data_IF_890239228094
#
_entry.id   IF_890239228094
#
_cell.length_a   1.000
_cell.length_b   1.000
_cell.length_c   1.000
_cell.angle_alpha   90.00
_cell.angle_beta   90.00
_cell.angle_gamma   90.00
#
_symmetry.space_group_name_H-M   'P 1'
#
loop_
_entity.id
_entity.type
_entity.pdbx_description
1 polymer ?
#
# COMPACT_ATOMS: atom_id res chain seq x y z
N UNK A 1 -33.72 5.45 -1.87
CA UNK A 1 -32.76 5.45 -0.66
C UNK A 1 -31.79 5.48 -0.61
N UNK A 2 -30.60 6.33 -0.13
CA UNK A 2 -29.07 6.75 -0.42
C UNK A 2 -28.90 5.18 0.12
N UNK A 3 -27.69 4.85 -0.75
CA UNK A 3 -27.36 3.18 -0.35
C UNK A 3 -26.70 3.56 0.67
N UNK A 4 -26.58 2.26 1.71
CA UNK A 4 -25.76 1.97 2.59
C UNK A 4 -24.37 1.61 2.52
N UNK A 5 -23.28 2.21 2.46
CA UNK A 5 -21.82 1.92 2.05
C UNK A 5 -21.74 1.49 3.36
N UNK A 6 -22.51 1.47 4.02
CA UNK A 6 -21.82 -0.18 5.28
C UNK A 6 -22.07 -1.26 4.94
N UNK A 7 -23.40 -1.59 4.36
CA UNK A 7 -23.21 -3.17 3.65
C UNK A 7 -22.24 -3.21 2.30
N UNK A 8 -22.00 -2.46 2.02
CA UNK A 8 -20.66 -2.47 0.05
C UNK A 8 -20.10 -3.31 0.50
N UNK A 9 -19.80 -4.18 -0.13
CA UNK A 9 -18.43 -4.46 -0.83
C UNK A 9 -17.06 -3.05 -1.14
N UNK A 10 -16.71 -3.15 -0.49
CA UNK A 10 -15.09 -2.48 -0.77
C UNK A 10 -13.84 -3.01 -1.36
N UNK A 11 -13.72 -2.50 -2.18
CA UNK A 11 -12.02 -3.00 -2.73
C UNK A 11 -10.81 -1.49 -3.51
N UNK A 12 -9.84 -2.36 -2.74
CA UNK A 12 -9.16 -1.44 -3.24
C UNK A 12 -7.90 -2.24 -4.44
N UNK A 13 -6.81 -1.85 -4.79
CA UNK A 13 -5.69 -2.33 -5.10
C UNK A 13 -5.00 -3.88 -4.51
N UNK A 14 -4.87 -3.50 -3.18
CA UNK A 14 -4.09 -3.94 -2.55
C UNK A 14 -4.66 -5.67 -2.23
N UNK A 15 -6.76 -4.96 -1.79
CA UNK A 15 -7.07 -5.94 -1.58
C UNK A 15 -7.41 -6.99 -3.02
N UNK A 16 -7.61 -6.17 -4.00
CA UNK A 16 -7.83 -6.73 -5.31
C UNK A 16 -6.55 -8.01 -6.02
N UNK A 17 -5.17 -7.50 -5.49
CA UNK A 17 -4.23 -8.18 -5.25
C UNK A 17 -4.02 -8.81 -4.60
N UNK A 18 -4.52 -8.96 -3.09
CA UNK A 18 -4.35 -10.30 -2.60
C UNK A 18 -5.14 -10.90 -3.06
N UNK A 19 -6.83 -10.98 -3.54
CA UNK A 19 -7.07 -11.75 -3.79
C UNK A 19 -6.74 -12.42 -5.22
N UNK A 20 -6.52 -11.75 -6.22
CA UNK A 20 -5.70 -12.41 -7.54
C UNK A 20 -4.57 -13.14 -7.16
N UNK A 21 -3.60 -13.02 -6.06
CA UNK A 21 -2.60 -13.60 -5.98
C UNK A 21 -2.68 -15.07 -4.95
N UNK A 22 -3.98 -14.97 -4.14
CA UNK A 22 -4.79 -16.28 -3.46
C UNK A 22 -5.70 -15.56 -2.18
N UNK A 23 -7.33 -16.07 -2.52
CA UNK A 23 -8.39 -16.26 -2.15
C UNK A 23 -8.28 -15.91 -0.73
N UNK A 24 -7.93 -16.68 -0.04
CA UNK A 24 -6.97 -17.28 0.91
C UNK A 24 -6.40 -16.07 1.85
N UNK A 25 -5.19 -15.73 1.23
CA UNK A 25 -4.65 -14.31 1.87
C UNK A 25 -5.32 -13.69 1.89
N UNK A 26 -6.31 -13.01 1.13
CA UNK A 26 -7.53 -12.12 0.69
C UNK A 26 -8.16 -11.82 1.66
N UNK A 27 -8.68 -13.38 2.35
CA UNK A 27 -10.01 -13.46 3.42
C UNK A 27 -9.16 -12.99 4.60
N UNK A 28 -7.58 -13.61 4.71
CA UNK A 28 -6.84 -13.00 6.22
C UNK A 28 -6.53 -11.67 6.00
N UNK A 29 -6.15 -11.46 5.24
CA UNK A 29 -6.11 -9.44 5.03
C UNK A 29 -7.14 -8.56 5.53
N UNK A 30 -8.73 -9.02 4.61
CA UNK A 30 -9.15 -8.34 4.18
C UNK A 30 -10.95 -8.68 4.88
N UNK A 31 -11.07 -9.78 5.51
CA UNK A 31 -12.48 -10.25 6.18
C UNK A 31 -12.29 -10.42 7.30
N UNK A 32 -10.76 -11.91 7.73
CA UNK A 32 -10.58 -12.46 8.89
C UNK A 32 -10.72 -11.14 10.14
N UNK A 33 -10.99 -11.28 11.42
CA UNK A 33 -10.98 -10.41 12.44
C UNK A 33 -10.62 -11.43 13.40
N UNK A 34 -9.50 -11.21 14.36
CA UNK A 34 -9.52 -11.70 15.35
C UNK A 34 -9.95 -11.78 16.82
N UNK A 35 -10.49 -13.34 17.01
CA UNK A 35 -11.72 -13.85 17.79
C UNK A 35 -11.66 -12.85 19.59
N UNK A 36 -10.49 -12.85 19.76
CA UNK A 36 -10.11 -11.82 20.96
C UNK A 36 -10.36 -10.64 20.78
N UNK A 37 -9.50 -9.84 19.79
CA UNK A 37 -9.49 -8.33 19.72
C UNK A 37 -10.66 -7.95 19.21
N UNK A 38 -10.96 -8.51 17.75
CA UNK A 38 -12.04 -8.61 17.12
C UNK A 38 -11.39 -7.65 15.85
N UNK A 39 -10.26 -7.40 16.15
CA UNK A 39 -9.25 -6.23 14.84
C UNK A 39 -8.97 -7.11 14.08
N UNK A 40 -8.59 -6.30 12.27
CA UNK A 40 -8.01 -7.26 11.44
C UNK A 40 -6.37 -7.60 12.16
N UNK A 41 -5.93 -8.15 10.72
CA UNK A 41 -4.55 -8.95 11.45
C UNK A 41 -3.25 -8.30 10.27
N UNK A 42 -2.48 -7.93 10.73
CA UNK A 42 -1.49 -7.90 9.44
C UNK A 42 0.10 -7.91 9.62
N UNK A 43 0.55 -8.61 8.47
CA UNK A 43 2.21 -9.01 9.07
C UNK A 43 3.03 -7.75 8.83
N UNK A 44 3.96 -7.59 9.53
CA UNK A 44 5.13 -6.67 9.24
C UNK A 44 6.07 -7.25 8.96
N UNK A 45 6.90 -6.50 8.42
CA UNK A 45 8.48 -6.72 8.01
C UNK A 45 9.25 -5.70 6.92
N UNK A 46 10.50 -5.81 7.50
CA UNK A 46 11.80 -4.22 7.29
C UNK A 46 11.42 -3.74 5.92
N UNK A 47 10.95 -4.77 4.71
CA UNK A 47 10.66 -3.77 3.39
C UNK A 47 9.34 -3.06 3.47
N UNK A 48 8.45 -3.23 4.37
CA UNK A 48 6.79 -2.64 4.81
C UNK A 48 7.25 -1.82 5.52
N UNK A 49 7.95 -1.87 6.73
CA UNK A 49 8.45 -0.39 7.43
C UNK A 49 9.07 0.50 6.85
N UNK A 50 10.06 0.05 5.89
CA UNK A 50 10.86 1.17 5.05
C UNK A 50 9.53 1.74 4.35
N UNK A 51 9.33 1.06 3.42
CA UNK A 51 8.08 1.58 2.96
C UNK A 51 7.38 2.78 3.06
N UNK A 52 6.66 2.02 4.51
CA UNK A 52 5.52 3.12 5.04
C UNK A 52 6.23 4.57 5.61
N UNK A 53 7.46 4.06 6.39
CA UNK A 53 8.50 5.66 6.63
C UNK A 53 8.40 6.16 5.71
N UNK A 54 8.47 5.82 4.20
CA UNK A 54 9.42 6.94 3.78
C UNK A 54 8.42 7.45 2.47
N UNK A 55 7.35 6.73 3.03
CA UNK A 55 5.79 7.14 1.93
C UNK A 55 5.35 8.28 3.44
N UNK A 56 5.70 8.18 4.28
CA UNK A 56 5.16 8.76 5.29
C UNK A 56 5.37 10.63 5.30
N UNK A 57 6.64 9.95 4.99
CA UNK A 57 7.07 11.61 5.23
C UNK A 57 6.91 12.23 3.82
N UNK A 58 6.96 11.86 2.72
CA UNK A 58 7.01 12.42 1.33
C UNK A 58 5.88 12.85 1.08
N UNK A 59 4.38 11.86 1.24
CA UNK A 59 3.31 12.49 1.48
C UNK A 59 2.97 13.61 2.20
N UNK A 60 3.42 13.63 3.59
CA UNK A 60 3.31 14.85 4.46
C UNK A 60 3.76 15.96 3.21
N UNK A 61 4.44 16.41 2.95
CA UNK A 61 4.90 17.20 2.07
C UNK A 61 3.19 17.57 1.07
N UNK A 62 2.88 17.28 1.37
CA UNK A 62 1.43 18.04 0.37
C UNK A 62 1.21 18.98 1.12
N UNK A 63 0.80 18.54 1.96
CA UNK A 63 0.29 19.57 3.60
C UNK A 63 1.29 20.75 3.76
N UNK A 64 2.22 20.84 3.16
CA UNK A 64 2.56 21.94 3.71
C UNK A 64 2.82 22.75 2.80
N UNK A 65 2.99 24.28 2.49
CA UNK A 65 3.17 25.30 1.22
C UNK A 65 4.70 25.08 0.22
N UNK A 66 4.79 25.13 -0.38
CA UNK A 66 5.24 24.44 -1.69
C UNK A 66 7.16 25.09 -1.41
N UNK A 67 6.78 26.62 -1.07
CA UNK A 67 8.42 26.96 -0.73
C UNK A 67 8.91 26.74 0.50
N UNK A 68 7.45 26.02 1.60
CA UNK A 68 8.63 25.43 2.88
C UNK A 68 8.63 24.25 2.73
N UNK A 69 8.35 22.86 1.91
CA UNK A 69 8.43 21.76 1.88
C UNK A 69 9.91 20.98 2.41
N UNK A 70 10.58 21.73 1.88
CA UNK A 70 12.19 21.39 2.10
C UNK A 70 12.95 22.31 3.02
N UNK A 71 12.36 22.70 4.06
CA UNK A 71 12.83 23.91 4.98
C UNK A 71 13.53 22.84 5.90
N UNK A 72 12.33 21.61 6.46
CA UNK A 72 13.21 21.31 7.33
C UNK A 72 13.89 19.60 6.68
N UNK A 73 15.20 18.91 7.28
CA UNK A 73 15.69 17.59 6.56
C UNK A 73 15.23 16.80 7.02
N UNK A 74 14.33 16.41 5.51
CA UNK A 74 13.68 15.07 5.55
C UNK A 74 14.37 13.75 6.22
N UNK A 75 15.46 13.90 6.40
CA UNK A 75 16.05 12.71 7.07
C UNK A 75 15.74 12.86 9.06
N UNK A 76 15.56 14.27 9.11
CA UNK A 76 14.74 14.51 10.85
C UNK A 76 13.51 14.03 10.35
N UNK A 77 12.55 14.06 9.66
CA UNK A 77 11.38 13.77 9.97
C UNK A 77 11.13 12.15 9.41
N UNK A 78 12.19 11.05 9.20
CA UNK A 78 12.40 10.31 8.68
C UNK A 78 12.68 9.74 10.38
N UNK A 79 13.79 9.92 10.83
CA UNK A 79 14.00 9.43 12.47
C UNK A 79 12.68 9.84 13.42
N UNK A 80 11.48 10.51 12.93
CA UNK A 80 10.84 10.81 13.68
C UNK A 80 9.10 9.21 13.34
N UNK A 81 8.91 9.24 12.25
CA UNK A 81 8.46 8.68 11.42
C UNK A 81 8.68 7.27 11.94
N UNK A 82 10.05 7.11 11.94
CA UNK A 82 10.93 5.98 12.35
C UNK A 82 10.50 4.84 13.60
N UNK A 83 10.78 5.45 14.61
CA UNK A 83 10.45 5.29 15.79
C UNK A 83 8.60 4.27 15.89
N UNK A 84 8.18 4.73 15.26
CA UNK A 84 6.83 3.68 14.88
C UNK A 84 6.80 2.51 14.73
N UNK A 85 7.73 2.21 13.90
CA UNK A 85 8.46 1.17 12.93
C UNK A 85 9.53 0.45 13.63
N UNK A 86 10.02 0.79 14.92
CA UNK A 86 11.87 0.51 14.96
C UNK A 86 11.37 -1.24 15.93
N UNK A 87 11.92 -1.38 15.96
CA UNK A 87 12.71 -2.87 16.61
C UNK A 87 12.01 -3.81 16.30
N UNK A 88 11.52 -4.70 16.85
CA UNK A 88 10.08 -5.64 16.61
C UNK A 88 8.80 -4.71 15.78
N UNK A 89 8.68 -3.74 16.01
CA UNK A 89 7.36 -3.16 15.53
C UNK A 89 7.40 -2.95 13.68
N UNK A 90 8.73 -2.65 13.66
CA UNK A 90 9.11 -3.13 12.26
C UNK A 90 9.51 -4.24 11.73
N UNK A 91 9.57 -5.41 12.26
CA UNK A 91 10.00 -6.43 11.94
C UNK A 91 11.56 -6.74 11.95
N UNK A 92 12.13 -5.85 12.51
CA UNK A 92 13.56 -5.97 12.74
C UNK A 92 14.08 -7.03 14.17
N UNK A 93 14.70 -7.81 14.02
CA UNK A 93 15.94 -8.97 15.22
C UNK A 93 16.66 -8.60 15.59
N UNK A 94 17.07 -7.40 14.62
CA UNK A 94 18.96 -6.86 15.47
C UNK A 94 18.86 -5.57 14.75
N UNK A 95 19.89 -4.99 15.92
CA UNK A 95 20.11 -3.31 15.24
C UNK A 95 20.62 -2.83 13.89
N UNK A 96 22.01 -3.84 13.48
CA UNK A 96 22.31 -3.96 12.38
C UNK A 96 21.00 -3.56 10.71
N UNK A 97 20.39 -4.96 11.18
CA UNK A 97 19.44 -5.20 10.15
C UNK A 97 18.57 -3.62 10.43
N UNK A 98 18.05 -3.10 11.38
CA UNK A 98 17.29 -2.05 11.61
C UNK A 98 18.28 -0.92 10.63
N UNK A 99 18.93 -0.63 11.32
CA UNK A 99 19.97 0.50 10.79
C UNK A 99 20.20 0.37 9.29
N UNK A 100 20.65 -0.84 8.47
CA UNK A 100 20.75 -1.22 7.35
C UNK A 100 19.54 -0.33 6.48
N UNK A 101 18.16 -0.49 6.87
CA UNK A 101 16.83 -0.35 6.53
C UNK A 101 16.95 0.95 6.43
N UNK A 102 17.17 1.61 7.51
CA UNK A 102 17.08 3.01 8.13
C UNK A 102 17.65 3.82 7.66
N UNK A 103 19.38 3.67 6.85
CA UNK A 103 20.33 4.03 5.90
C UNK A 103 19.65 4.04 4.93
N UNK A 104 19.28 2.85 4.16
CA UNK A 104 18.19 3.50 2.54
C UNK A 104 17.66 4.24 2.88
N UNK A 105 16.45 4.19 3.82
CA UNK A 105 15.31 5.41 3.94
C UNK A 105 16.03 6.85 3.32
N UNK A 106 16.98 7.12 4.43
CA UNK A 106 18.42 8.27 4.57
C UNK A 106 18.13 8.70 2.89
N UNK A 107 19.06 7.29 2.42
CA UNK A 107 19.57 7.30 0.68
C UNK A 107 18.20 7.88 -0.37
N UNK A 108 16.91 7.19 0.35
CA UNK A 108 15.94 7.37 -0.61
C UNK A 108 15.41 9.13 -0.36
N UNK A 109 15.26 9.55 0.19
CA UNK A 109 14.89 10.59 0.76
C UNK A 109 15.94 12.02 0.64
N UNK A 110 17.39 11.62 0.21
CA UNK A 110 18.13 12.46 0.49
C UNK A 110 18.57 12.61 -1.11
N UNK A 111 18.53 11.10 -2.40
CA UNK A 111 17.59 11.31 -3.61
C UNK A 111 16.21 12.45 -4.03
N UNK A 112 15.34 12.36 -3.06
CA UNK A 112 14.20 13.21 -3.05
C UNK A 112 14.75 14.72 -2.72
N UNK A 113 15.40 15.02 -2.05
CA UNK A 113 16.08 16.30 -1.71
C UNK A 113 16.73 16.85 -2.96
N UNK A 114 17.41 16.43 -3.40
CA UNK A 114 18.82 16.77 -4.69
C UNK A 114 18.17 16.52 -5.76
N UNK A 115 16.69 15.84 -5.74
CA UNK A 115 16.06 15.69 -7.13
C UNK A 115 14.36 16.04 -6.68
N UNK A 116 14.31 17.03 -6.29
CA UNK A 116 12.83 17.37 -5.75
C UNK A 116 11.70 16.94 -6.51
N UNK A 117 11.69 17.52 -8.13
CA UNK A 117 10.89 17.47 -9.34
C UNK A 117 9.69 17.52 -8.97
N UNK A 118 8.39 17.09 -9.42
CA UNK A 118 7.36 17.42 -9.03
C UNK A 118 6.79 17.74 -7.42
N UNK A 119 7.55 17.80 -6.04
CA UNK A 119 7.56 17.80 -5.16
C UNK A 119 7.47 19.37 -5.01
N UNK A 120 8.07 19.91 -5.86
CA UNK A 120 8.34 21.31 -5.59
C UNK A 120 6.92 21.75 -6.31
N UNK A 121 6.01 21.49 -6.74
CA UNK A 121 5.00 22.31 -7.82
C UNK A 121 3.80 22.13 -6.58
N UNK A 122 2.86 22.73 -7.28
CA UNK A 122 1.70 22.54 -6.58
C UNK A 122 0.89 21.08 -6.10
N UNK A 123 -0.01 20.69 -5.59
CA UNK A 123 -0.48 19.52 -5.07
C UNK A 123 -1.82 19.57 -4.94
N UNK A 124 -3.02 18.32 -5.46
CA UNK A 124 -4.31 18.81 -5.20
C UNK A 124 -4.71 18.08 -4.19
N UNK A 125 -4.85 18.38 -3.01
CA UNK A 125 -5.29 17.00 -1.86
C UNK A 125 -7.24 16.62 -2.31
N UNK A 126 -7.25 15.93 -2.32
CA UNK A 126 -8.67 15.27 -1.97
C UNK A 126 -9.39 15.20 -1.14
N UNK A 127 -10.70 15.90 -0.83
CA UNK A 127 -11.07 16.20 -0.04
C UNK A 127 -12.13 14.67 1.10
N UNK A 128 -11.05 13.92 0.74
CA UNK A 128 -11.46 12.70 1.57
C UNK A 128 -10.12 12.18 2.18
N UNK A 129 -10.31 11.61 3.71
CA UNK A 129 -9.36 10.56 4.36
C UNK A 129 -9.33 9.35 3.39
N UNK A 130 -9.71 8.37 2.70
CA UNK A 130 -9.68 7.53 1.91
C UNK A 130 -10.76 8.08 0.90
N UNK A 131 -10.04 8.46 -0.24
CA UNK A 131 -10.88 8.47 -1.53
C UNK A 131 -11.67 7.30 -2.09
N UNK A 132 -13.40 7.47 -1.86
CA UNK A 132 -13.80 6.24 -2.71
C UNK A 132 -14.79 6.36 -3.32
N UNK A 133 -15.63 6.07 -4.48
CA UNK A 133 -16.73 6.38 -5.44
C UNK A 133 -17.50 4.58 -5.68
N UNK A 134 -18.74 4.68 -5.75
CA UNK A 134 -19.67 3.69 -5.84
C UNK A 134 -18.99 3.34 -7.15
N UNK A 135 -18.33 1.75 -7.45
CA UNK A 135 -17.94 1.61 -8.95
C UNK A 135 -19.29 0.49 -9.84
N UNK A 136 -19.80 0.54 -8.55
CA UNK A 136 -21.06 0.06 -9.38
C UNK A 136 -21.93 -0.20 -8.14
N UNK A 137 -22.86 0.56 -8.22
CA UNK A 137 -24.14 0.91 -7.06
C UNK A 137 -25.24 0.01 -7.61
N UNK A 138 -25.34 -1.02 -8.70
CA UNK A 138 -26.64 -1.99 -8.54
C UNK A 138 -25.94 -3.37 -7.93
N UNK A 139 -24.51 -3.49 -8.22
CA UNK A 139 -24.07 -4.22 -7.60
C UNK A 139 -23.22 -4.59 -5.87
N UNK A 140 -23.55 -3.33 -5.45
CA UNK A 140 -23.48 -2.69 -4.16
C UNK A 140 -21.57 -3.05 -3.53
N UNK A 141 -21.00 -2.18 -4.87
CA UNK A 141 -19.39 -2.24 -4.52
C UNK A 141 -18.87 -0.86 -4.58
N UNK A 142 -17.64 -0.66 -3.70
CA UNK A 142 -17.20 0.43 -3.78
C UNK A 142 -15.91 0.28 -3.85
N UNK A 143 -15.23 1.19 -4.97
CA UNK A 143 -13.48 1.18 -5.11
C UNK A 143 -13.32 2.29 -4.36
N UNK A 144 -12.17 1.86 -3.71
CA UNK A 144 -11.07 2.77 -2.79
C UNK A 144 -10.12 2.84 -2.74
N UNK A 145 -8.68 3.85 -2.62
CA UNK A 145 -7.74 3.80 -2.66
C UNK A 145 -7.09 4.92 -2.01
N UNK A 146 -5.90 4.75 -1.23
CA UNK A 146 -4.83 6.12 -1.06
C UNK A 146 -3.99 6.50 -2.46
N UNK A 147 -4.07 7.89 -2.59
CA UNK A 147 -3.04 7.95 -4.32
C UNK A 147 -2.28 9.00 -3.33
N UNK A 148 -0.75 8.04 -3.52
CA UNK A 148 0.65 8.95 -2.40
C UNK A 148 0.79 10.46 -2.74
N UNK A 149 0.26 10.57 -4.16
CA UNK A 149 0.50 12.20 -5.03
C UNK A 149 -0.15 12.66 -6.14
N UNK A 150 -0.73 13.80 -6.29
CA UNK A 150 -1.38 14.40 -6.93
C UNK A 150 -0.59 15.69 -7.63
N UNK A 151 -0.05 15.88 -8.32
CA UNK A 151 0.53 16.95 -8.85
C UNK A 151 -0.38 17.59 -9.93
N UNK A 152 -0.55 19.25 -9.41
CA UNK A 152 -1.31 20.12 -10.02
C UNK A 152 -0.07 20.52 -11.16
N UNK A 153 -0.57 20.45 -12.46
CA UNK A 153 -0.22 21.07 -13.95
C UNK A 153 -0.69 22.16 -14.32
N UNK A 154 -0.63 23.72 -13.89
CA UNK A 154 -1.18 25.16 -14.01
C UNK A 154 -1.50 24.73 -15.34
N UNK A 155 -0.45 24.94 -16.19
CA UNK A 155 -0.90 25.15 -17.54
C UNK A 155 -1.91 24.48 -18.64
N UNK A 156 -1.92 23.22 -18.20
CA UNK A 156 -3.18 22.69 -18.28
C UNK A 156 -3.97 22.22 -17.47
N UNK A 157 -4.71 22.99 -16.51
CA UNK A 157 -5.10 23.11 -15.38
C UNK A 157 -5.55 21.54 -15.30
N UNK A 158 -4.56 20.48 -15.50
CA UNK A 158 -4.93 18.85 -15.00
C UNK A 158 -3.66 18.58 -13.68
N UNK A 159 -4.02 17.17 -13.39
CA UNK A 159 -3.08 16.69 -12.58
C UNK A 159 -2.16 15.43 -12.94
N UNK A 160 -1.22 15.20 -12.17
CA UNK A 160 -0.02 13.99 -12.85
C UNK A 160 -0.24 13.39 -11.37
N UNK A 161 -0.52 11.99 -11.55
CA UNK A 161 -0.81 11.06 -10.81
C UNK A 161 0.76 10.02 -10.42
N UNK A 162 1.08 10.39 -9.08
CA UNK A 162 2.33 9.90 -9.13
C UNK A 162 2.67 8.62 -7.62
N UNK A 163 3.12 7.01 -8.06
CA UNK A 163 3.19 6.23 -6.90
C UNK A 163 4.33 6.19 -6.86
N UNK A 164 5.15 6.40 -5.50
CA UNK A 164 5.72 6.39 -5.08
C UNK A 164 6.58 4.60 -4.84
N UNK A 165 7.65 4.34 -5.27
CA UNK A 165 8.30 2.68 -5.06
C UNK A 165 8.94 2.64 -4.40
N UNK A 166 9.36 2.14 -3.50
CA UNK A 166 10.72 1.62 -2.02
C UNK A 166 11.30 0.21 -2.27
N UNK A 167 10.94 -0.35 -3.24
CA UNK A 167 10.73 -1.97 -3.93
C UNK A 167 11.99 -1.76 -4.58
N UNK A 168 12.76 -3.25 -4.67
CA UNK A 168 13.99 -3.47 -5.66
C UNK A 168 13.24 -3.46 -6.97
N UNK A 169 12.40 -3.92 -7.06
CA UNK A 169 11.56 -4.23 -8.31
C UNK A 169 10.52 -3.78 -8.92
N UNK A 170 10.57 -3.66 -10.24
CA UNK A 170 9.82 -2.64 -10.70
C UNK A 170 8.10 -2.92 -11.12
N UNK A 171 7.41 -2.54 -10.73
CA UNK A 171 5.88 -2.93 -10.52
C UNK A 171 5.79 -3.60 -11.83
N UNK A 172 4.65 -4.62 -12.00
CA UNK A 172 4.05 -5.69 -12.86
C UNK A 172 3.35 -4.41 -14.24
N UNK A 173 3.69 -4.66 -15.16
CA UNK A 173 3.05 -3.88 -16.34
C UNK A 173 1.55 -4.22 -16.22
N UNK A 174 0.95 -5.13 -16.20
CA UNK A 174 -0.25 -5.58 -15.79
C UNK A 174 -1.27 -5.21 -14.19
N UNK A 175 -0.69 -4.31 -13.32
CA UNK A 175 -0.83 -4.16 -12.21
C UNK A 175 -1.63 -2.91 -12.79
N UNK A 176 -3.23 -3.28 -11.91
CA UNK A 176 -3.68 -2.43 -11.53
C UNK A 176 -4.02 -1.24 -10.89
N UNK A 177 -2.65 -0.69 -10.11
CA UNK A 177 -2.49 0.46 -9.40
C UNK A 177 -2.43 2.17 -10.17
N UNK A 178 -1.93 1.73 -11.08
CA UNK A 178 -2.02 3.06 -12.09
C UNK A 178 -3.73 3.36 -12.70
N UNK A 179 -4.26 1.94 -12.99
CA UNK A 179 -5.76 2.41 -14.01
C UNK A 179 -6.69 2.72 -12.50
N UNK A 180 -6.47 1.96 -11.31
CA UNK A 180 -7.17 2.58 -10.15
C UNK A 180 -7.72 3.70 -9.58
N UNK A 181 -6.19 4.55 -9.54
CA UNK A 181 -5.62 5.70 -9.33
C UNK A 181 -6.61 6.79 -10.24
N UNK A 182 -6.30 6.33 -11.50
CA UNK A 182 -6.92 6.68 -12.49
C UNK A 182 -8.03 7.45 -12.30
N UNK A 183 -9.03 5.89 -11.72
CA UNK A 183 -10.46 6.39 -11.78
C UNK A 183 -10.67 6.76 -10.70
N UNK A 184 -9.85 6.77 -9.58
CA UNK A 184 -10.09 7.55 -8.33
C UNK A 184 -9.89 9.21 -8.52
N UNK A 185 -8.94 9.02 -9.00
CA UNK A 185 -8.79 11.20 -9.01
C UNK A 185 -9.50 11.35 -10.34
N UNK A 186 -10.27 10.62 -11.08
CA UNK A 186 -11.31 10.93 -12.18
C UNK A 186 -12.45 11.60 -11.20
N UNK A 187 -12.62 10.85 -10.56
CA UNK A 187 -14.18 10.73 -9.46
C UNK A 187 -13.72 11.19 -8.03
N UNK A 188 -12.89 11.59 -7.58
CA UNK A 188 -12.98 12.39 -6.35
C UNK A 188 -12.42 13.68 -6.44
N UNK A 189 -12.04 14.52 -7.26
CA UNK A 189 -11.33 15.34 -7.50
C UNK A 189 -11.87 15.75 -8.92
N UNK A 190 -11.45 17.50 -9.21
CA UNK A 190 -12.07 18.83 -10.53
C UNK A 190 -11.64 18.26 -11.72
N UNK A 191 -10.04 18.06 -11.52
CA UNK A 191 -9.07 18.20 -12.54
C UNK A 191 -8.92 17.24 -13.28
N UNK A 192 -9.12 16.97 -14.86
CA UNK A 192 -8.58 15.59 -15.68
C UNK A 192 -7.47 15.43 -15.32
N UNK A 193 -6.89 13.96 -15.35
CA UNK A 193 -5.79 13.36 -14.93
C UNK A 193 -5.07 12.76 -16.58
N UNK A 194 -4.01 13.80 -16.96
CA UNK A 194 -3.18 14.03 -18.12
C UNK A 194 -1.83 13.17 -17.92
N UNK A 195 -1.21 12.98 -16.62
CA UNK A 195 -0.18 12.22 -16.59
C UNK A 195 -0.62 10.82 -14.99
N UNK A 196 0.51 9.78 -15.20
CA UNK A 196 0.46 9.05 -14.64
C UNK A 196 2.20 8.71 -14.33
N UNK A 197 2.50 8.36 -13.08
CA UNK A 197 4.06 7.51 -13.41
C UNK A 197 4.05 6.96 -12.23
N UNK A 198 5.18 5.94 -12.23
CA UNK A 198 5.79 5.48 -11.08
C UNK A 198 7.23 6.15 -10.92
N UNK A 199 7.60 6.17 -9.21
CA UNK A 199 8.91 7.28 -8.94
C UNK A 199 9.24 6.16 -7.74
N UNK A 200 10.26 5.40 -8.51
CA UNK A 200 11.28 4.64 -7.59
C UNK A 200 12.46 5.00 -7.09
N UNK A 201 12.13 5.39 -5.87
CA UNK A 201 12.82 6.26 -5.00
C UNK A 201 14.28 5.57 -4.53
N UNK A 202 14.52 4.57 -4.98
CA UNK A 202 15.75 3.77 -4.50
C UNK A 202 16.32 4.17 -5.67
N UNK A 203 16.46 4.24 -6.88
CA UNK A 203 17.23 4.33 -8.19
C UNK A 203 16.98 5.39 -9.00
N UNK A 204 15.60 5.81 -9.13
CA UNK A 204 15.44 6.99 -10.17
C UNK A 204 15.21 8.34 -9.20
N UNK A 205 15.98 9.40 -10.36
CA UNK A 205 16.04 10.41 -9.86
C UNK A 205 14.68 11.08 -10.10
N UNK A 206 14.13 10.72 -10.73
CA UNK A 206 12.72 11.51 -11.62
C UNK A 206 11.44 10.26 -12.03
N UNK A 207 10.14 10.57 -11.73
CA UNK A 207 9.18 9.95 -12.10
C UNK A 207 9.32 9.32 -13.72
N UNK A 208 9.29 7.93 -13.75
CA UNK A 208 9.06 7.21 -14.94
C UNK A 208 7.06 7.66 -15.46
N UNK A 209 7.06 7.98 -16.31
CA UNK A 209 5.82 8.56 -17.02
C UNK A 209 5.69 6.78 -17.38
N UNK A 210 4.02 6.81 -16.98
CA UNK A 210 3.17 5.33 -17.75
C UNK A 210 2.75 5.88 -18.63
N UNK A 211 1.84 4.75 -19.60
CA UNK A 211 0.64 4.52 -20.66
C UNK A 211 -0.32 5.35 -19.89
N UNK A 212 -0.97 6.58 -20.09
CA UNK A 212 -2.05 6.82 -19.64
C UNK A 212 -3.39 5.88 -19.34
N UNK A 213 -3.99 5.02 -18.50
CA UNK A 213 -4.83 3.95 -18.55
C UNK A 213 -5.81 4.62 -19.30
N UNK A 214 -6.89 3.45 -20.18
CA UNK A 214 -7.68 3.69 -20.53
C UNK A 214 -9.22 3.49 -19.53
N UNK A 215 -9.91 4.72 -18.98
CA UNK A 215 -10.72 4.35 -18.00
C UNK A 215 -11.69 3.22 -17.74
N UNK A 216 -12.78 3.38 -19.79
CA UNK A 216 -13.22 2.53 -19.76
C UNK A 216 -13.39 0.75 -19.75
N UNK A 217 -11.74 0.37 -19.57
CA UNK A 217 -11.36 -0.87 -19.79
C UNK A 217 -11.07 -0.85 -18.38
N UNK A 218 -10.15 0.00 -17.94
CA UNK A 218 -9.55 -0.28 -16.34
C UNK A 218 -11.12 -0.90 -15.63
N UNK A 219 -12.19 0.55 -15.80
CA UNK A 219 -13.41 0.54 -14.63
C UNK A 219 -13.77 -0.96 -15.23
N UNK A 220 -14.08 -1.63 -16.62
CA UNK A 220 -14.12 -2.82 -16.43
C UNK A 220 -13.81 -4.28 -16.50
N UNK A 221 -12.54 -3.72 -16.18
CA UNK A 221 -11.24 -5.02 -15.62
C UNK A 221 -11.42 -5.10 -14.02
N UNK A 222 -11.54 -3.62 -13.41
CA UNK A 222 -11.93 -3.63 -11.96
C UNK A 222 -13.42 -3.76 -11.30
N UNK A 223 -14.16 -3.52 -12.20
CA UNK A 223 -15.26 -4.39 -11.78
C UNK A 223 -15.79 -5.63 -12.14
N UNK A 224 -15.13 -6.61 -12.95
CA UNK A 224 -15.40 -8.05 -13.02
C UNK A 224 -14.56 -8.46 -11.88
N UNK A 225 -13.58 -8.55 -11.89
CA UNK A 225 -12.76 -8.56 -10.46
C UNK A 225 -13.49 -8.29 -9.02
N UNK A 226 -13.85 -6.94 -8.88
CA UNK A 226 -14.49 -6.44 -7.83
C UNK A 226 -15.60 -7.58 -7.32
N UNK A 227 -16.44 -8.16 -8.77
CA UNK A 227 -17.99 -8.99 -8.45
C UNK A 227 -17.55 -10.21 -8.58
N UNK A 228 -16.16 -10.99 -8.68
CA UNK A 228 -15.98 -11.96 -8.14
C UNK A 228 -15.77 -12.34 -6.94
N UNK A 229 -14.86 -11.16 -6.06
CA UNK A 229 -14.51 -11.15 -4.85
C UNK A 229 -15.91 -10.79 -3.81
N UNK A 230 -16.90 -10.53 -4.77
CA UNK A 230 -17.56 -9.97 -3.56
C UNK A 230 -19.03 -11.54 -3.66
N UNK A 231 -19.18 -12.06 -4.92
CA UNK A 231 -19.09 -13.66 -5.00
C UNK A 231 -18.87 -14.35 -3.81
N UNK A 232 -17.26 -15.17 -3.85
CA UNK A 232 -16.47 -15.22 -2.56
C UNK A 232 -17.02 -14.84 -1.35
N UNK A 233 -16.93 -13.66 -1.28
CA UNK A 233 -17.76 -13.15 0.00
C UNK A 233 -19.31 -13.68 0.58
N UNK A 234 -20.22 -13.82 -0.55
CA UNK A 234 -21.66 -14.41 -0.44
C UNK A 234 -21.60 -15.43 -0.01
N UNK A 235 -20.53 -16.31 -0.74
CA UNK A 235 -20.46 -18.23 -0.82
C UNK A 235 -19.78 -18.35 0.16
N UNK A 236 -18.56 -17.47 1.11
CA UNK A 236 -17.70 -17.66 1.80
C UNK A 236 -16.64 -18.49 1.56
N UNK A 237 -16.46 -18.63 0.47
CA UNK A 237 -15.30 -19.60 -0.25
C UNK A 237 -14.13 -19.03 -0.68
N UNK A 238 -13.13 -19.08 0.10
CA UNK A 238 -11.99 -18.40 -0.12
C UNK A 238 -10.35 -19.70 -0.26
N UNK A 239 -11.14 -20.44 -1.09
CA UNK A 239 -10.01 -21.74 -1.06
C UNK A 239 -8.78 -21.35 -1.84
N UNK A 240 -7.24 -21.52 -1.10
CA UNK A 240 -6.11 -21.97 -1.82
C UNK A 240 -6.09 -22.22 -2.80
N UNK A 241 -5.21 -22.16 -3.56
CA UNK A 241 -5.24 -23.26 -5.05
C UNK A 241 -4.33 -24.76 -4.86
N UNK A 242 -3.61 -24.61 -3.65
CA UNK A 242 -2.48 -25.40 -2.99
C UNK A 242 -3.23 -25.93 -2.28
N UNK A 243 -3.01 -27.26 -1.38
CA UNK A 243 -3.75 -28.43 -0.60
C UNK A 243 -2.98 -27.98 0.51
N UNK A 244 -1.61 -27.27 0.23
CA UNK A 244 -0.66 -26.85 1.78
C UNK A 244 -0.88 -25.61 2.24
N UNK A 245 -1.39 -24.49 1.04
CA UNK A 245 -1.40 -23.12 1.39
C UNK A 245 -0.05 -22.67 0.74
N UNK A 246 -0.17 -21.69 0.27
CA UNK A 246 1.25 -20.91 -1.04
C UNK A 246 2.08 -19.67 -0.48
N UNK A 247 2.97 -19.31 -0.75
CA UNK A 247 3.77 -18.47 -0.23
C UNK A 247 2.93 -17.34 -0.12
N UNK A 248 1.81 -16.52 -0.16
CA UNK A 248 1.29 -15.62 0.34
C UNK A 248 0.29 -15.55 1.30
N UNK A 249 -0.45 -16.97 1.54
CA UNK A 249 -1.38 -17.33 2.68
C UNK A 249 -0.33 -17.66 3.94
N UNK A 250 0.59 -18.60 3.37
CA UNK A 250 1.08 -19.16 4.72
C UNK A 250 1.72 -18.84 5.71
N UNK A 251 2.31 -17.33 5.63
CA UNK A 251 2.80 -16.67 6.58
C UNK A 251 1.40 -15.61 7.74
N UNK A 252 0.38 -15.61 6.95
CA UNK A 252 -0.84 -15.14 7.59
C UNK A 252 -1.73 -16.30 8.17
N UNK A 253 -1.66 -17.87 7.53
CA UNK A 253 -1.55 -18.89 8.08
C UNK A 253 -0.99 -19.08 9.90
N UNK A 254 0.02 -18.84 9.75
CA UNK A 254 1.19 -18.95 11.02
C UNK A 254 0.46 -17.74 11.75
N UNK A 255 -0.26 -16.63 11.78
CA UNK A 255 -0.42 -15.86 12.65
C UNK A 255 -1.81 -16.56 13.05
N UNK A 256 -2.39 -17.24 12.49
CA UNK A 256 -3.96 -17.66 13.23
C UNK A 256 -3.41 -18.93 14.07
N UNK A 257 -2.60 -19.96 13.21
CA UNK A 257 -2.14 -20.71 14.24
C UNK A 257 -1.62 -20.72 15.63
N UNK A 258 -0.90 -19.29 16.00
CA UNK A 258 -0.07 -18.90 17.52
C UNK A 258 1.30 -19.04 16.71
N UNK A 259 2.13 -19.28 15.58
CA UNK A 259 3.57 -19.23 15.51
C UNK A 259 3.82 -17.55 15.30
N UNK A 260 2.86 -16.73 15.10
CA UNK A 260 3.61 -15.45 14.77
C UNK A 260 3.84 -14.36 16.35
N UNK A 261 4.43 -13.07 16.38
CA UNK A 261 4.90 -13.06 17.20
C UNK A 261 4.03 -11.60 17.29
N UNK A 262 2.98 -11.19 18.35
CA UNK A 262 2.47 -9.71 18.07
C UNK A 262 3.23 -8.77 18.68
N UNK A 263 3.09 -7.41 17.75
CA UNK A 263 3.99 -6.38 18.37
C UNK A 263 2.98 -5.24 18.59
N UNK A 264 2.23 -5.25 18.55
CA UNK A 264 1.04 -3.83 18.88
C UNK A 264 -0.16 -4.15 17.33
N UNK A 265 -0.60 -2.72 17.75
CA UNK A 265 -1.70 -2.32 16.95
C UNK A 265 -1.16 -1.14 16.37
N UNK A 266 -1.60 -1.05 15.08
CA UNK A 266 -1.01 -0.09 14.40
C UNK A 266 -2.24 1.23 13.87
N UNK A 267 -2.29 2.22 13.11
CA UNK A 267 -3.31 3.37 13.17
C UNK A 267 -4.72 3.13 13.09
N UNK A 268 -4.45 1.92 11.89
CA UNK A 268 -5.65 1.07 11.22
C UNK A 268 -6.38 0.37 12.39
N UNK A 269 -5.92 0.55 13.50
CA UNK A 269 -6.38 -0.52 14.55
C UNK A 269 -6.45 -1.98 14.12
N UNK A 270 -5.24 -2.23 13.32
CA UNK A 270 -4.77 -3.57 12.82
C UNK A 270 -4.19 -4.46 14.32
N UNK A 271 -4.02 -5.33 14.73
CA UNK A 271 -3.30 -6.34 15.42
C UNK A 271 -1.91 -6.79 14.27
N UNK A 272 -0.22 -6.02 14.86
CA UNK A 272 0.63 -6.21 14.10
C UNK A 272 2.00 -7.45 14.57
N UNK A 273 2.06 -8.56 13.48
CA UNK A 273 2.18 -9.63 13.94
C UNK A 273 3.43 -9.55 12.74
N UNK A 274 4.81 -10.28 13.63
CA UNK A 274 5.83 -10.59 12.76
C UNK A 274 6.12 -11.99 12.90
N UNK A 275 6.57 -12.76 11.76
CA UNK A 275 7.23 -13.88 11.52
C UNK A 275 8.47 -14.33 12.62
N UNK A 276 8.69 -15.34 13.17
CA UNK A 276 9.71 -15.32 13.90
C UNK A 276 10.68 -15.77 12.89
N UNK A 277 12.41 -15.31 13.22
CA UNK A 277 13.10 -16.09 12.28
C UNK A 277 13.46 -17.22 12.25
N UNK A 278 13.88 -18.29 11.59
CA UNK A 278 14.12 -19.52 11.37
C UNK A 278 15.44 -19.38 12.32
N UNK A 279 15.34 -20.14 13.33
CA UNK A 279 16.37 -20.54 14.47
C UNK A 279 17.85 -20.89 13.57
N UNK A 280 19.02 -20.30 14.02
CA UNK A 280 20.02 -20.88 13.63
C UNK A 280 20.18 -22.79 13.64
N UNK A 281 19.41 -23.16 14.57
CA UNK A 281 19.84 -24.81 15.36
C UNK A 281 18.87 -25.40 14.08
N UNK A 282 17.84 -24.44 13.79
CA UNK A 282 17.28 -25.68 12.16
C UNK A 282 18.02 -25.97 10.69
N UNK A 283 18.93 -25.27 10.84
CA UNK A 283 19.87 -25.24 10.26
C UNK A 283 20.96 -26.16 10.27
N UNK A 284 21.05 -26.93 11.33
CA UNK A 284 22.05 -27.80 11.91
C UNK A 284 22.00 -29.00 10.99
N UNK A 285 22.96 -28.95 9.98
CA UNK A 285 23.03 -30.46 9.59
C UNK A 285 23.62 -31.18 10.36
N UNK A 286 22.99 -32.26 10.30
CA UNK A 286 23.93 -33.70 11.24
C UNK A 286 24.70 -34.15 10.04
N UNK A 287 26.05 -34.10 10.12
CA UNK A 287 27.27 -34.68 9.45
C UNK A 287 26.81 -36.46 9.54
N UNK A 288 26.23 -36.99 8.62
CA UNK A 288 26.12 -38.65 8.56
C UNK A 288 27.77 -39.59 8.06
#
# INVERSE_FOLDING_TARGET
MAKDKYTAVWVSHSSISDFLACPRAYFLNNVYRDPHSGHKITLMSPPLALGQAVHEVIESLSTVPTEKRFHEPLASKLEEVWKKVSGKRGGFFDPDTEETYLQRGKEMLARVLNHPGPLTNLAVKIKMELPYFWLSEDDNIILCGKIDWLEYLPETKSVHIIDFKTGKTEEDPTSLQLPIYHLLASRCQQHPVSKVSYWYLMRSDAPAQQKLPDMEEAQKKVLSIAKKIKLARQLRRFKCKRATGCRVCRPLEAVIAGDAEFVGIDEYHQDVYILPRPSDDDRASTIL
#
